data_IF_007464123886
#
_entry.id   IF_007464123886
#
_cell.length_a   1.000
_cell.length_b   1.000
_cell.length_c   1.000
_cell.angle_alpha   90.00
_cell.angle_beta   90.00
_cell.angle_gamma   90.00
#
_symmetry.space_group_name_H-M   'P 1'
#
loop_
_entity.id
_entity.type
_entity.pdbx_description
1 polymer ?
#
# COMPACT_ATOMS: atom_id res chain seq x y z
N UNK A 1 -29.72 19.10 -9.85
CA UNK A 1 -28.54 17.60 -8.98
C UNK A 1 -29.12 17.74 -7.33
N UNK A 2 -29.85 17.02 -6.51
CA UNK A 2 -30.06 17.11 -5.59
C UNK A 2 -29.06 16.57 -4.38
N UNK A 3 -28.82 17.01 -3.56
CA UNK A 3 -27.96 16.57 -2.62
C UNK A 3 -28.16 15.26 -1.96
N UNK A 4 -29.14 14.14 -2.57
CA UNK A 4 -29.08 12.75 -2.63
C UNK A 4 -28.00 12.46 -3.06
N UNK A 5 -26.98 12.67 -4.09
CA UNK A 5 -26.11 11.72 -4.87
C UNK A 5 -24.74 12.20 -4.36
N UNK A 6 -24.50 13.40 -3.65
CA UNK A 6 -23.11 12.92 -2.73
C UNK A 6 -22.66 12.41 -1.76
N UNK A 7 -23.98 10.89 -1.20
CA UNK A 7 -23.67 10.50 -0.56
C UNK A 7 -23.71 8.75 -0.70
N UNK A 8 -23.36 8.29 -1.76
CA UNK A 8 -23.11 7.33 -2.60
C UNK A 8 -21.89 6.71 -2.33
N UNK A 9 -20.30 7.52 -2.89
CA UNK A 9 -19.25 6.92 -2.34
C UNK A 9 -18.57 8.46 -2.50
N UNK A 10 -17.53 7.94 -1.58
CA UNK A 10 -16.45 8.91 -1.26
C UNK A 10 -14.82 8.48 -1.92
N UNK A 11 -14.95 9.85 -2.64
CA UNK A 11 -13.85 9.61 -3.46
C UNK A 11 -12.51 9.87 -2.71
N UNK A 12 -11.42 8.71 -2.48
CA UNK A 12 -10.36 8.63 -1.74
C UNK A 12 -8.96 9.04 -2.89
N UNK A 13 -8.58 8.60 -3.82
CA UNK A 13 -7.60 8.72 -4.72
C UNK A 13 -8.67 8.34 -6.13
N UNK A 14 -7.55 8.86 -7.20
CA UNK A 14 -8.26 9.02 -8.30
C UNK A 14 -8.32 7.91 -8.71
N UNK A 15 -9.70 7.24 -8.84
CA UNK A 15 -10.10 5.74 -9.39
C UNK A 15 -10.04 4.61 -8.30
N UNK A 16 -10.17 5.50 -7.10
CA UNK A 16 -10.99 4.72 -5.65
C UNK A 16 -11.95 5.03 -4.86
N UNK A 17 -12.88 4.78 -4.81
CA UNK A 17 -14.17 5.12 -4.16
C UNK A 17 -14.33 3.88 -2.81
N UNK A 18 -15.03 4.96 -2.14
CA UNK A 18 -15.09 4.34 -0.53
C UNK A 18 -16.56 3.96 -0.82
N UNK A 19 -17.45 2.92 -1.55
CA UNK A 19 -19.04 2.60 -1.47
C UNK A 19 -19.67 2.88 0.18
N UNK A 20 -20.70 3.86 0.33
CA UNK A 20 -21.01 4.11 1.65
C UNK A 20 -21.72 2.45 1.65
N UNK A 21 -22.52 2.09 1.09
CA UNK A 21 -23.29 1.02 1.36
C UNK A 21 -22.69 -0.08 -0.33
N UNK A 22 -21.28 -1.24 0.53
CA UNK A 22 -21.25 -1.75 -1.05
C UNK A 22 -22.11 -2.86 -1.36
N UNK A 23 -22.19 -3.48 -2.22
CA UNK A 23 -23.26 -4.25 -3.20
C UNK A 23 -23.78 -4.95 -2.70
N UNK A 24 -22.80 -5.91 -2.12
CA UNK A 24 -22.92 -7.07 -1.44
C UNK A 24 -23.89 -7.33 -0.37
N UNK A 25 -24.05 -5.83 0.20
CA UNK A 25 -25.03 -5.16 1.37
C UNK A 25 -26.37 -4.53 0.90
N UNK A 26 -26.21 -4.25 -0.42
CA UNK A 26 -27.28 -3.07 -0.58
C UNK A 26 -28.11 -4.35 -0.81
N UNK A 27 -27.80 -5.53 -1.91
CA UNK A 27 -28.53 -6.58 -2.10
C UNK A 27 -29.49 -7.57 -0.94
N UNK A 28 -29.33 -7.37 0.43
CA UNK A 28 -29.69 -8.07 1.40
C UNK A 28 -30.59 -7.12 1.92
N UNK A 29 -30.70 -6.23 1.93
CA UNK A 29 -31.66 -4.74 1.89
C UNK A 29 -33.05 -4.44 1.74
N UNK A 30 -34.01 -3.90 2.14
CA UNK A 30 -35.15 -3.38 1.77
C UNK A 30 -34.56 -1.65 1.43
N UNK A 31 -35.67 -1.07 0.70
CA UNK A 31 -35.42 0.56 0.66
C UNK A 31 -35.56 1.03 2.17
N UNK A 32 -36.62 0.87 3.35
CA UNK A 32 -36.27 1.74 3.99
C UNK A 32 -34.89 1.22 4.98
N UNK A 33 -34.33 -0.34 4.83
CA UNK A 33 -33.09 -0.57 5.78
C UNK A 33 -31.98 -0.03 4.70
N UNK A 34 -31.96 0.51 3.42
CA UNK A 34 -31.06 0.64 2.64
C UNK A 34 -30.60 2.18 3.22
N UNK A 35 -32.14 3.03 3.30
CA UNK A 35 -31.46 4.43 4.21
C UNK A 35 -31.00 4.43 4.97
N UNK A 36 -31.27 3.57 5.77
CA UNK A 36 -31.14 3.35 7.53
C UNK A 36 -29.45 3.35 7.45
N UNK A 37 -29.22 1.80 7.02
CA UNK A 37 -27.51 1.67 6.97
C UNK A 37 -26.69 2.58 6.22
N UNK A 38 -27.44 3.41 5.21
CA UNK A 38 -26.76 4.03 4.78
C UNK A 38 -26.07 5.13 5.77
N UNK A 39 -26.70 5.80 6.45
CA UNK A 39 -27.46 6.97 7.27
C UNK A 39 -25.60 6.66 8.44
N UNK A 40 -26.19 5.55 9.09
CA UNK A 40 -25.21 4.90 9.47
C UNK A 40 -23.87 4.97 9.53
N UNK A 41 -23.39 4.01 8.27
CA UNK A 41 -22.10 4.07 7.53
C UNK A 41 -21.93 5.53 6.68
N UNK A 42 -21.79 6.80 6.76
CA UNK A 42 -21.67 7.85 6.32
C UNK A 42 -21.45 8.35 7.62
N UNK A 43 -22.17 8.28 8.97
CA UNK A 43 -21.26 8.84 10.11
C UNK A 43 -20.30 8.41 10.90
N UNK A 44 -20.01 6.53 10.56
CA UNK A 44 -19.02 6.12 10.59
C UNK A 44 -17.55 6.48 9.99
N UNK A 45 -18.01 6.61 8.75
CA UNK A 45 -16.66 6.77 7.45
C UNK A 45 -16.42 8.37 7.68
N UNK A 46 -17.51 9.28 7.93
CA UNK A 46 -17.08 10.69 8.35
C UNK A 46 -16.32 10.52 9.60
N UNK A 47 -16.77 9.83 10.87
CA UNK A 47 -15.52 9.92 12.16
C UNK A 47 -14.41 9.45 11.94
N UNK A 48 -14.80 8.26 10.83
CA UNK A 48 -13.16 7.52 10.91
C UNK A 48 -11.95 8.81 10.20
N UNK A 49 -12.52 9.55 9.28
CA UNK A 49 -11.71 10.30 8.22
C UNK A 49 -11.66 11.97 9.20
N UNK A 50 -12.75 12.26 10.14
CA UNK A 50 -12.31 13.56 10.81
C UNK A 50 -11.83 13.39 11.96
N UNK A 51 -11.97 12.42 12.49
CA UNK A 51 -11.37 12.32 14.01
C UNK A 51 -11.26 11.15 15.14
N UNK A 52 -11.54 10.10 14.07
CA UNK A 52 -11.00 8.46 14.93
C UNK A 52 -10.27 7.90 14.69
N UNK A 53 -9.18 8.64 14.74
CA UNK A 53 -7.60 8.62 15.40
C UNK A 53 -7.18 9.22 16.54
N UNK A 54 -7.26 10.19 16.06
CA UNK A 54 -7.98 11.44 17.90
C UNK A 54 -8.56 11.89 17.64
N UNK A 55 -9.90 11.97 19.02
CA UNK A 55 -10.52 12.77 18.81
C UNK A 55 -10.36 14.06 19.50
N UNK A 56 -9.65 14.06 20.13
CA UNK A 56 -9.29 15.39 21.18
C UNK A 56 -8.51 16.37 19.76
N UNK A 57 -7.42 15.88 19.06
CA UNK A 57 -7.22 16.68 18.38
C UNK A 57 -7.76 17.28 16.68
N UNK A 58 -8.57 16.53 16.71
CA UNK A 58 -9.72 16.33 15.54
C UNK A 58 -8.46 15.10 14.27
N UNK A 59 -7.79 14.27 14.88
CA UNK A 59 -7.10 13.91 13.98
C UNK A 59 -7.65 12.53 13.09
N UNK A 60 -8.06 12.16 11.67
CA UNK A 60 -8.75 11.27 11.48
C UNK A 60 -7.73 10.08 10.99
N UNK A 61 -8.28 8.70 10.38
CA UNK A 61 -7.30 7.94 10.18
C UNK A 61 -6.94 8.22 8.57
N UNK A 62 -6.10 7.73 7.97
CA UNK A 62 -5.67 7.92 6.30
C UNK A 62 -7.03 7.16 5.12
N UNK A 63 -7.05 7.57 4.57
CA UNK A 63 -8.07 7.03 3.48
C UNK A 63 -7.40 5.43 2.99
N UNK A 64 -6.53 4.85 2.95
CA UNK A 64 -6.27 3.75 2.76
C UNK A 64 -7.20 2.88 4.48
N UNK A 65 -6.82 3.36 5.76
CA UNK A 65 -6.97 3.13 6.60
C UNK A 65 -8.51 2.56 7.06
N UNK A 66 -9.04 4.11 6.20
CA UNK A 66 -10.85 4.02 6.57
C UNK A 66 -11.34 2.95 5.37
N UNK A 67 -10.71 3.14 4.28
CA UNK A 67 -11.15 1.85 3.28
C UNK A 67 -11.19 0.60 3.89
N UNK A 68 -9.92 0.48 4.88
CA UNK A 68 -10.03 -0.75 4.90
C UNK A 68 -10.87 -1.24 6.24
N UNK A 69 -11.13 -0.43 6.87
CA UNK A 69 -11.61 -0.59 7.87
C UNK A 69 -13.88 -0.30 7.44
N UNK A 70 -14.12 0.37 6.55
CA UNK A 70 -14.99 0.73 6.09
C UNK A 70 -15.78 -1.09 5.80
N UNK A 71 -14.79 -1.78 5.19
CA UNK A 71 -15.05 -2.89 3.81
C UNK A 71 -15.54 -4.38 4.87
N UNK A 72 -14.45 -4.04 6.38
CA UNK A 72 -14.33 -5.06 7.19
C UNK A 72 -15.78 -5.19 7.97
N UNK A 73 -15.78 -4.09 8.71
CA UNK A 73 -17.30 -3.45 9.34
C UNK A 73 -18.52 -3.73 8.62
N UNK A 74 -18.80 -3.69 6.89
CA UNK A 74 -19.44 -4.26 6.22
C UNK A 74 -19.81 -5.46 6.07
N UNK A 75 -18.77 -5.98 6.30
CA UNK A 75 -18.85 -7.47 6.25
C UNK A 75 -19.37 -7.91 7.26
N UNK A 76 -18.87 -7.85 8.78
CA UNK A 76 -19.33 -7.90 9.70
C UNK A 76 -20.74 -7.68 9.66
N UNK A 77 -21.45 -6.54 9.44
CA UNK A 77 -22.65 -5.73 9.35
C UNK A 77 -23.62 -7.14 8.36
N UNK A 78 -23.44 -7.68 7.66
CA UNK A 78 -23.76 -8.32 7.10
C UNK A 78 -23.85 -9.60 7.28
N UNK A 79 -22.93 -9.85 7.79
CA UNK A 79 -22.90 -11.32 8.61
C UNK A 79 -23.45 -11.43 9.80
N UNK A 80 -24.16 -10.25 10.61
CA UNK A 80 -24.44 -10.27 11.78
C UNK A 80 -26.30 -10.45 11.26
N UNK A 81 -26.63 -9.90 10.30
CA UNK A 81 -27.80 -10.28 9.86
C UNK A 81 -28.58 -11.33 9.33
N UNK A 82 -27.49 -11.87 8.46
CA UNK A 82 -27.73 -13.15 8.37
C UNK A 82 -28.00 -13.98 9.39
N UNK A 83 -26.63 -14.31 10.34
CA UNK A 83 -27.12 -14.88 12.01
C UNK A 83 -28.20 -14.96 12.41
N UNK A 84 -28.63 -13.67 12.66
CA UNK A 84 -30.29 -12.86 13.21
C UNK A 84 -31.14 -13.36 12.31
N UNK A 85 -31.31 -13.38 11.12
CA UNK A 85 -32.17 -13.69 9.68
C UNK A 85 -33.08 -12.50 9.97
N UNK A 86 -32.55 -11.69 10.47
CA UNK A 86 -32.97 -9.92 10.67
C UNK A 86 -31.88 -8.62 10.49
N UNK A 87 -32.38 -7.87 10.22
CA UNK A 87 -31.74 -6.42 10.04
C UNK A 87 -31.44 -5.84 11.55
N UNK A 88 -30.49 -5.86 11.81
CA UNK A 88 -30.23 -4.82 12.81
C UNK A 88 -28.81 -3.95 12.73
N UNK A 89 -28.90 -2.24 13.30
CA UNK A 89 -27.66 -1.82 13.54
C UNK A 89 -27.62 -0.80 14.54
N UNK A 90 -26.53 -0.97 15.49
CA UNK A 90 -25.54 -1.60 15.24
C UNK A 90 -25.73 -2.87 15.74
N UNK A 91 -24.45 -3.88 15.19
CA UNK A 91 -25.01 -5.65 15.85
C UNK A 91 -24.04 -4.86 16.92
N UNK A 92 -24.38 -5.71 18.47
CA UNK A 92 -24.20 -5.96 19.65
C UNK A 92 -22.43 -6.76 19.70
N UNK A 93 -21.97 -6.28 20.94
CA UNK A 93 -20.40 -6.58 21.18
C UNK A 93 -20.65 -8.48 21.23
N UNK A 94 -21.43 -9.30 21.77
CA UNK A 94 -21.73 -10.26 21.41
C UNK A 94 -21.66 -11.01 20.16
N UNK A 95 -22.13 -10.38 18.91
CA UNK A 95 -21.94 -10.51 18.02
C UNK A 95 -20.52 -10.09 16.81
N UNK A 96 -19.64 -9.05 17.80
CA UNK A 96 -18.98 -9.28 17.36
C UNK A 96 -17.55 -10.33 17.98
N UNK A 97 -18.07 -10.58 19.11
CA UNK A 97 -17.41 -11.77 19.72
C UNK A 97 -17.30 -12.88 18.53
N UNK A 98 -18.53 -13.49 18.55
CA UNK A 98 -18.92 -15.02 18.01
C UNK A 98 -18.21 -14.21 16.16
N UNK A 99 -18.55 -13.11 16.00
CA UNK A 99 -17.51 -13.05 14.49
C UNK A 99 -16.36 -13.64 15.07
N UNK A 100 -15.29 -12.74 15.41
CA UNK A 100 -13.92 -12.83 15.86
C UNK A 100 -13.63 -14.64 15.83
N UNK A 101 -14.68 -15.35 16.68
CA UNK A 101 -13.79 -16.33 17.45
C UNK A 101 -14.40 -17.45 16.78
N UNK A 102 -15.84 -17.78 15.77
CA UNK A 102 -16.44 -18.52 15.06
C UNK A 102 -15.95 -18.04 13.34
N UNK A 103 -15.80 -17.01 12.71
CA UNK A 103 -15.80 -16.81 11.25
C UNK A 103 -14.41 -16.28 11.45
N UNK A 104 -13.77 -15.37 11.81
CA UNK A 104 -12.08 -14.38 11.12
C UNK A 104 -11.17 -15.71 12.11
N UNK A 105 -11.47 -16.39 13.36
CA UNK A 105 -10.32 -17.28 13.64
C UNK A 105 -10.19 -18.30 12.69
N UNK A 106 -11.31 -19.10 12.18
CA UNK A 106 -11.41 -20.37 11.27
C UNK A 106 -11.08 -19.91 9.44
N UNK A 107 -10.59 -18.77 9.29
CA UNK A 107 -10.61 -18.46 7.64
C UNK A 107 -9.51 -18.26 7.53
N UNK A 108 -9.14 -19.16 6.44
CA UNK A 108 -7.69 -19.33 5.48
C UNK A 108 -7.21 -18.20 5.24
N UNK A 109 -6.31 -16.88 5.90
CA UNK A 109 -6.03 -15.65 5.53
C UNK A 109 -4.71 -15.51 6.87
N UNK A 110 -3.73 -14.87 6.52
CA UNK A 110 -2.89 -14.29 7.85
C UNK A 110 -3.27 -13.82 8.91
N UNK A 111 -2.39 -14.31 10.04
CA UNK A 111 -3.06 -13.41 11.31
C UNK A 111 -2.91 -11.99 10.99
N UNK A 112 -2.29 -11.65 10.54
CA UNK A 112 -2.39 -10.00 10.29
C UNK A 112 -3.41 -9.57 9.19
N UNK A 113 -4.29 -10.71 8.49
CA UNK A 113 -5.32 -9.97 7.93
C UNK A 113 -6.53 -10.02 9.46
N UNK A 114 -6.37 -11.32 9.92
CA UNK A 114 -7.43 -11.25 10.92
C UNK A 114 -7.31 -10.05 12.06
N UNK A 115 -5.72 -10.09 12.31
CA UNK A 115 -5.75 -8.59 13.44
C UNK A 115 -6.58 -6.97 12.49
N UNK A 116 -6.14 -7.12 11.69
CA UNK A 116 -6.53 -5.79 11.10
C UNK A 116 -8.60 -5.78 10.89
N UNK A 117 -8.99 -6.90 11.08
CA UNK A 117 -10.40 -7.08 11.10
C UNK A 117 -10.72 -7.14 12.61
N UNK A 118 -10.19 -7.13 13.62
CA UNK A 118 -10.57 -7.17 15.00
C UNK A 118 -10.09 -5.52 15.13
N UNK A 119 -9.32 -4.92 14.42
CA UNK A 119 -8.85 -3.64 14.92
C UNK A 119 -10.01 -2.71 14.17
N UNK A 120 -10.43 -2.94 13.20
CA UNK A 120 -12.07 -2.16 12.15
C UNK A 120 -12.98 -2.61 13.33
N UNK A 121 -13.07 -3.43 14.02
CA UNK A 121 -14.26 -3.92 15.03
C UNK A 121 -13.84 -2.94 16.41
N UNK A 122 -12.75 -3.01 16.58
CA UNK A 122 -12.12 -2.13 17.73
C UNK A 122 -12.90 -0.15 17.33
N UNK A 123 -12.42 0.07 15.97
CA UNK A 123 -12.83 1.33 16.08
C UNK A 123 -14.19 1.35 15.69
N UNK A 124 -15.72 0.25 15.43
CA UNK A 124 -16.54 0.74 14.78
C UNK A 124 -17.09 0.77 16.52
N UNK A 125 -17.12 -0.03 17.82
CA UNK A 125 -17.29 0.05 18.90
C UNK A 125 -16.88 1.24 19.44
N UNK A 126 -15.58 1.44 19.21
CA UNK A 126 -15.17 3.04 20.06
C UNK A 126 -16.31 4.55 19.47
N UNK A 127 -16.66 4.55 18.07
CA UNK A 127 -16.98 5.31 17.33
C UNK A 127 -18.76 5.22 18.01
N UNK A 128 -19.47 3.84 18.18
CA UNK A 128 -20.27 3.69 18.64
C UNK A 128 -20.76 4.23 20.46
N UNK A 129 -19.35 4.02 21.37
CA UNK A 129 -19.37 4.45 22.51
C UNK A 129 -19.22 5.81 23.07
N UNK A 130 -18.03 6.20 22.03
CA UNK A 130 -18.09 7.98 21.84
C UNK A 130 -18.96 8.95 21.10
N UNK A 131 -19.76 8.35 19.99
CA UNK A 131 -21.17 8.85 19.42
C UNK A 131 -22.55 8.87 20.33
N UNK A 132 -22.97 7.67 20.58
CA UNK A 132 -24.01 7.32 21.53
C UNK A 132 -24.01 6.64 22.57
N UNK A 133 -22.59 6.98 23.09
CA UNK A 133 -22.88 6.21 24.13
C UNK A 133 -23.33 4.69 24.15
N UNK A 134 -23.00 3.75 23.52
CA UNK A 134 -22.56 2.36 23.41
C UNK A 134 -22.28 1.95 24.44
N UNK A 135 -22.61 0.80 23.94
CA UNK A 135 -21.41 -0.87 24.82
C UNK A 135 -19.99 -0.47 24.37
N UNK A 136 -18.63 -0.43 25.33
CA UNK A 136 -18.09 -0.81 25.03
C UNK A 136 -17.29 -2.14 24.61
N UNK A 137 -16.70 -2.56 23.83
CA UNK A 137 -16.33 -3.88 23.39
C UNK A 137 -14.93 -4.44 24.01
N UNK A 138 -15.13 -4.70 25.18
CA UNK A 138 -13.80 -5.02 26.08
C UNK A 138 -13.21 -6.60 26.02
N UNK A 139 -12.71 -6.78 24.87
CA UNK A 139 -11.96 -7.45 23.78
C UNK A 139 -10.46 -7.14 24.03
N UNK A 140 -9.58 -8.63 24.77
CA UNK A 140 -7.85 -8.67 24.42
C UNK A 140 -7.84 -8.99 22.68
N UNK A 141 -7.00 -7.92 22.09
CA UNK A 141 -6.43 -8.27 21.11
C UNK A 141 -5.77 -9.11 21.04
N UNK A 142 -6.20 -10.54 20.01
CA UNK A 142 -5.90 -11.84 20.08
C UNK A 142 -5.20 -12.17 18.87
N UNK A 143 -5.53 -11.31 17.63
CA UNK A 143 -4.66 -11.62 16.66
C UNK A 143 -3.49 -10.40 16.27
N UNK A 144 -2.61 -10.16 17.00
CA UNK A 144 -1.17 -9.61 16.83
C UNK A 144 -0.50 -10.45 15.86
N UNK A 145 -0.14 -9.48 14.87
CA UNK A 145 1.00 -9.67 13.86
C UNK A 145 2.49 -9.55 14.64
N UNK A 146 2.70 -10.35 15.96
CA UNK A 146 4.39 -10.23 15.44
C UNK A 146 5.08 -10.24 14.50
N UNK A 147 5.69 -8.69 14.41
CA UNK A 147 5.94 -8.52 12.86
C UNK A 147 7.18 -10.03 12.33
N UNK A 148 6.75 -10.21 11.55
CA UNK A 148 7.64 -11.42 10.91
C UNK A 148 9.03 -10.94 10.73
N UNK A 149 10.16 -11.20 11.59
CA UNK A 149 11.38 -11.68 11.03
C UNK A 149 11.72 -12.21 10.31
N UNK A 150 10.82 -12.75 9.25
CA UNK A 150 10.92 -13.74 8.10
C UNK A 150 12.54 -13.13 7.36
N UNK A 151 13.17 -13.80 6.38
CA UNK A 151 13.83 -13.32 5.72
C UNK A 151 12.72 -12.88 4.30
N UNK A 152 12.85 -11.52 3.72
CA UNK A 152 11.73 -11.37 3.05
C UNK A 152 12.35 -11.61 1.51
N UNK A 153 11.78 -12.19 0.56
CA UNK A 153 12.45 -12.21 -0.81
C UNK A 153 12.93 -10.66 -1.84
N UNK A 154 14.48 -10.62 -1.94
CA UNK A 154 14.97 -9.76 -1.95
C UNK A 154 15.78 -10.23 -3.84
N UNK A 155 16.13 -9.30 -4.87
CA UNK A 155 16.76 -9.40 -6.11
C UNK A 155 18.35 -9.62 -5.51
N UNK A 156 18.85 -10.86 -5.96
CA UNK A 156 20.45 -10.84 -6.02
C UNK A 156 20.80 -9.64 -6.92
N UNK A 157 22.57 -9.30 -6.57
CA UNK A 157 23.09 -9.03 -6.83
C UNK A 157 22.94 -8.86 -8.70
N UNK A 158 23.02 -10.33 -9.18
CA UNK A 158 23.14 -11.06 -10.43
C UNK A 158 21.80 -10.31 -10.87
N UNK A 159 19.94 -11.12 -10.27
CA UNK A 159 19.04 -10.65 -10.67
C UNK A 159 19.03 -9.11 -11.21
N UNK A 160 19.35 -8.54 -9.86
CA UNK A 160 19.47 -6.68 -10.42
C UNK A 160 19.81 -6.18 -11.14
N UNK A 161 20.89 -6.81 -12.03
CA UNK A 161 21.90 -6.75 -13.38
C UNK A 161 20.56 -7.21 -14.29
N UNK A 162 20.41 -8.49 -14.43
CA UNK A 162 19.32 -9.36 -15.45
C UNK A 162 18.35 -8.58 -15.33
N UNK A 163 17.43 -7.98 -14.28
CA UNK A 163 16.26 -6.95 -14.28
C UNK A 163 16.67 -5.31 -15.27
N UNK A 164 17.64 -5.32 -15.28
CA UNK A 164 18.05 -3.99 -15.47
C UNK A 164 18.19 -3.87 -16.72
N UNK A 165 18.76 -5.23 -17.91
CA UNK A 165 18.86 -5.32 -19.12
C UNK A 165 18.03 -5.74 -19.96
N UNK A 166 16.88 -6.79 -18.51
CA UNK A 166 15.46 -6.83 -19.63
C UNK A 166 14.50 -5.35 -19.14
N UNK A 167 14.93 -4.68 -18.41
CA UNK A 167 14.00 -3.44 -18.77
C UNK A 167 14.68 -2.63 -20.03
N UNK A 168 16.01 -2.57 -20.37
CA UNK A 168 16.46 -2.06 -21.26
C UNK A 168 16.13 -2.60 -22.70
N UNK A 169 15.67 -3.49 -22.59
CA UNK A 169 15.42 -4.77 -23.85
C UNK A 169 14.27 -4.48 -24.10
N UNK A 170 13.18 -4.06 -23.45
CA UNK A 170 11.95 -3.83 -23.66
C UNK A 170 11.21 -2.88 -24.75
N UNK A 171 12.57 -2.69 -25.50
CA UNK A 171 12.24 -1.76 -26.45
C UNK A 171 11.68 -0.57 -27.49
N UNK A 172 10.18 -0.67 -26.04
CA UNK A 172 9.14 0.48 -26.16
C UNK A 172 9.91 2.24 -25.57
N UNK A 173 11.01 2.75 -25.80
CA UNK A 173 11.37 4.12 -24.88
C UNK A 173 11.84 4.14 -24.07
N UNK A 174 12.00 4.74 -23.33
CA UNK A 174 12.98 5.28 -22.13
C UNK A 174 11.86 4.87 -20.84
N UNK A 175 10.31 4.86 -20.47
CA UNK A 175 9.58 4.58 -19.31
C UNK A 175 9.37 3.72 -18.83
N UNK A 176 9.74 2.64 -19.65
CA UNK A 176 10.26 1.25 -18.61
C UNK A 176 11.53 1.25 -17.87
N UNK A 177 12.70 1.27 -18.37
CA UNK A 177 13.80 1.59 -18.34
C UNK A 177 14.17 2.80 -17.08
N UNK A 178 13.50 3.84 -17.63
CA UNK A 178 13.75 4.80 -16.27
C UNK A 178 13.03 4.05 -14.79
N UNK A 179 11.94 4.15 -14.82
CA UNK A 179 11.08 3.42 -13.95
C UNK A 179 11.89 2.34 -13.26
N UNK A 180 12.36 1.60 -13.50
CA UNK A 180 13.04 0.18 -13.05
C UNK A 180 14.57 0.44 -12.47
N UNK A 181 15.21 1.56 -13.39
CA UNK A 181 16.47 1.77 -12.90
C UNK A 181 16.41 3.17 -11.33
N UNK A 182 15.16 3.67 -11.73
CA UNK A 182 15.20 4.64 -10.56
C UNK A 182 15.01 3.56 -9.60
N UNK A 183 13.74 2.80 -9.49
CA UNK A 183 13.64 1.74 -8.60
C UNK A 183 14.76 0.74 -7.88
N UNK A 184 15.45 0.49 -8.72
CA UNK A 184 16.49 -0.24 -8.15
C UNK A 184 17.58 0.49 -7.67
N UNK A 185 17.98 1.87 -7.82
CA UNK A 185 18.16 2.77 -6.96
C UNK A 185 17.70 3.15 -5.62
N UNK A 186 15.86 4.08 -6.15
CA UNK A 186 15.89 4.62 -4.63
C UNK A 186 14.73 3.90 -3.69
N UNK A 187 14.59 2.61 -4.03
CA UNK A 187 13.85 1.48 -3.64
C UNK A 187 12.43 1.79 -3.35
N UNK A 188 11.66 2.63 -4.75
CA UNK A 188 10.39 2.90 -4.44
C UNK A 188 9.44 2.31 -4.18
N UNK A 189 8.16 2.28 -3.32
CA UNK A 189 7.44 1.87 -2.98
C UNK A 189 6.00 2.19 -4.04
N UNK A 190 5.24 1.11 -4.39
CA UNK A 190 4.38 1.07 -5.41
C UNK A 190 3.65 2.38 -5.64
N UNK A 191 2.83 3.01 -3.93
CA UNK A 191 2.60 4.00 -4.08
C UNK A 191 3.40 5.38 -4.55
N UNK A 192 4.62 5.27 -3.91
CA UNK A 192 5.58 6.41 -4.70
C UNK A 192 5.86 6.39 -6.16
N UNK A 193 5.57 5.32 -6.87
CA UNK A 193 5.79 5.30 -7.92
C UNK A 193 4.28 5.59 -8.76
N UNK A 194 3.30 5.52 -8.07
CA UNK A 194 2.02 6.21 -8.81
C UNK A 194 1.70 7.49 -8.78
N UNK A 195 2.31 8.19 -7.58
CA UNK A 195 2.35 9.66 -7.27
C UNK A 195 3.59 10.43 -7.60
N UNK A 196 4.51 9.36 -8.75
CA UNK A 196 5.42 10.32 -8.86
C UNK A 196 5.46 11.12 -9.65
N UNK A 197 5.77 12.19 -9.89
CA UNK A 197 5.61 13.67 -10.51
C UNK A 197 7.42 13.94 -11.41
N UNK A 198 6.83 14.53 -12.65
CA UNK A 198 7.91 14.82 -13.51
C UNK A 198 8.67 15.97 -12.55
N UNK A 199 8.18 16.95 -11.56
CA UNK A 199 9.02 17.86 -10.78
C UNK A 199 9.82 17.34 -9.79
N UNK A 200 9.54 15.63 -9.23
CA UNK A 200 10.43 14.73 -8.57
C UNK A 200 12.05 15.10 -9.32
N UNK A 201 12.24 15.05 -10.20
CA UNK A 201 13.50 14.59 -10.96
C UNK A 201 14.31 15.65 -10.91
N UNK A 202 15.69 15.70 -10.41
CA UNK A 202 16.45 16.07 -10.27
C UNK A 202 17.76 15.77 -10.50
N UNK A 203 17.78 15.84 -12.06
CA UNK A 203 19.17 15.14 -12.89
C UNK A 203 20.14 15.11 -12.67
N UNK A 204 20.60 16.47 -12.74
CA UNK A 204 21.58 17.28 -12.86
C UNK A 204 22.10 17.02 -11.30
N UNK A 205 21.33 17.07 -10.31
CA UNK A 205 22.23 16.55 -9.16
C UNK A 205 22.04 15.19 -8.69
N UNK A 206 21.76 14.30 -9.80
CA UNK A 206 21.29 12.90 -9.44
C UNK A 206 20.70 12.85 -8.13
N UNK A 207 19.44 12.87 -8.09
CA UNK A 207 17.92 13.25 -6.66
C UNK A 207 17.00 12.80 -7.32
N UNK A 208 16.01 12.24 -6.47
CA UNK A 208 14.69 12.25 -6.67
C UNK A 208 13.98 12.65 -4.89
N UNK A 209 13.37 14.08 -5.27
CA UNK A 209 12.95 14.94 -4.58
C UNK A 209 11.74 14.52 -4.07
N UNK A 210 11.11 13.71 -3.15
CA UNK A 210 9.93 13.39 -3.08
C UNK A 210 8.90 14.15 -1.83
N UNK A 211 7.88 15.01 -2.19
CA UNK A 211 7.60 16.35 -1.72
C UNK A 211 6.59 15.16 -0.77
N UNK A 212 6.76 15.94 1.21
CA UNK A 212 5.60 15.24 1.97
C UNK A 212 4.43 14.84 1.63
N UNK A 213 3.44 15.57 0.64
CA UNK A 213 2.19 15.38 0.49
C UNK A 213 2.17 14.29 -0.41
N UNK A 214 3.40 13.88 -0.93
CA UNK A 214 3.39 12.75 -2.23
C UNK A 214 3.90 11.60 -1.54
N UNK A 215 4.54 11.43 -0.11
CA UNK A 215 5.12 10.90 0.43
C UNK A 215 3.95 9.43 0.43
N UNK A 216 4.68 8.39 1.08
CA UNK A 216 3.78 7.00 1.47
C UNK A 216 3.08 7.38 2.81
N UNK A 217 3.56 8.09 3.79
CA UNK A 217 2.73 8.54 4.66
C UNK A 217 2.73 10.15 5.16
N UNK A 218 2.69 10.69 4.08
CA UNK A 218 2.82 12.44 4.36
C UNK A 218 3.26 12.49 5.46
N UNK A 219 4.22 11.99 5.47
CA UNK A 219 5.14 12.31 6.44
C UNK A 219 6.15 13.70 6.67
N UNK A 220 7.25 13.44 5.69
CA UNK A 220 8.39 14.12 5.10
C UNK A 220 8.62 14.60 3.66
N UNK A 221 9.47 15.63 3.57
CA UNK A 221 10.56 15.89 2.51
C UNK A 221 11.21 14.78 2.19
N UNK A 222 11.66 13.99 1.75
CA UNK A 222 12.94 12.71 0.99
C UNK A 222 13.23 13.12 0.39
N UNK A 223 14.54 12.81 -0.01
CA UNK A 223 15.49 12.91 -0.96
C UNK A 223 16.47 11.49 -1.44
N UNK A 224 16.02 10.37 -2.63
CA UNK A 224 16.64 9.61 -2.72
C UNK A 224 17.94 10.07 -4.03
N UNK A 225 19.26 8.86 -3.64
CA UNK A 225 20.21 9.56 -4.43
C UNK A 225 19.96 8.52 -5.79
N UNK A 226 20.61 8.58 -7.00
CA UNK A 226 20.39 8.11 -8.15
C UNK A 226 21.59 8.35 -8.76
N UNK A 227 22.07 6.78 -9.39
CA UNK A 227 23.24 6.73 -10.36
C UNK A 227 23.17 7.57 -11.65
N UNK A 228 24.18 8.06 -11.89
CA UNK A 228 24.60 9.01 -13.39
C UNK A 228 23.68 7.95 -14.45
N UNK A 229 24.01 6.36 -14.45
CA UNK A 229 22.98 5.76 -15.53
C UNK A 229 21.83 6.10 -15.09
N UNK A 230 20.84 6.23 -14.44
CA UNK A 230 19.81 6.16 -13.87
C UNK A 230 19.08 7.82 -14.15
N UNK A 231 19.91 8.68 -14.13
CA UNK A 231 19.57 10.01 -14.18
C UNK A 231 19.74 10.34 -15.65
N UNK A 232 20.53 9.70 -16.62
CA UNK A 232 20.88 9.60 -18.05
C UNK A 232 19.46 8.92 -18.66
N UNK A 233 18.58 8.08 -18.00
CA UNK A 233 17.69 7.62 -18.72
C UNK A 233 16.54 8.06 -18.25
N UNK A 234 16.51 8.90 -17.44
CA UNK A 234 15.20 9.97 -16.12
C UNK A 234 15.37 11.32 -17.19
N UNK A 235 16.24 11.32 -18.12
CA UNK A 235 16.78 13.03 -18.94
C UNK A 235 16.08 12.10 -20.62
N UNK A 236 16.17 10.99 -20.66
CA UNK A 236 15.69 10.54 -21.98
C UNK A 236 13.72 10.38 -22.33
N UNK A 237 13.83 9.93 -21.24
CA UNK A 237 12.53 9.62 -20.35
C UNK A 237 11.70 10.87 -20.54
N UNK A 238 12.28 12.49 -19.55
CA UNK A 238 11.44 13.17 -19.86
C UNK A 238 11.20 13.82 -21.09
N UNK A 239 12.57 13.76 -22.01
CA UNK A 239 12.45 14.01 -23.47
C UNK A 239 11.09 13.66 -23.92
N UNK A 240 11.35 12.33 -23.94
CA UNK A 240 10.14 11.03 -24.77
C UNK A 240 8.84 11.80 -24.52
N UNK A 241 8.52 11.64 -23.06
CA UNK A 241 7.07 12.13 -22.72
C UNK A 241 7.17 13.42 -22.92
N UNK A 242 7.79 14.48 -22.69
CA UNK A 242 7.41 16.10 -23.69
C UNK A 242 7.39 16.15 -25.32
N UNK A 243 7.44 15.04 -25.69
CA UNK A 243 7.18 14.99 -26.87
C UNK A 243 6.12 14.31 -27.45
N UNK A 244 5.55 13.52 -26.63
CA UNK A 244 3.91 12.72 -26.68
C UNK A 244 2.79 13.21 -25.93
N UNK A 245 1.98 13.41 -27.05
CA UNK A 245 0.55 14.19 -26.66
C UNK A 245 -0.40 13.77 -25.71
N UNK A 246 -0.09 12.12 -25.76
CA UNK A 246 -0.87 11.58 -24.57
C UNK A 246 -0.37 12.32 -23.23
N UNK A 247 0.92 12.99 -23.09
CA UNK A 247 1.17 13.59 -21.52
C UNK A 247 1.62 14.39 -21.61
N UNK A 248 0.95 15.47 -22.29
CA UNK A 248 0.84 16.75 -22.48
C UNK A 248 0.38 17.57 -20.84
N UNK A 249 -0.63 17.30 -20.79
CA UNK A 249 -1.68 17.52 -19.42
C UNK A 249 -1.70 17.01 -18.11
N UNK A 250 -0.37 16.03 -17.98
CA UNK A 250 -0.28 14.99 -17.25
C UNK A 250 1.09 15.18 -16.27
N UNK A 251 1.03 15.58 -14.87
CA UNK A 251 2.11 15.62 -14.38
C UNK A 251 2.84 14.07 -13.47
N UNK A 252 2.00 13.17 -13.89
CA UNK A 252 2.64 11.90 -13.58
C UNK A 252 3.60 11.54 -13.98
N UNK A 253 5.20 11.08 -13.39
CA UNK A 253 6.32 11.14 -13.94
C UNK A 253 6.54 9.69 -14.62
N UNK A 254 5.35 8.26 -14.02
CA UNK A 254 5.62 7.07 -15.46
C UNK A 254 3.54 7.09 -15.46
N UNK A 255 3.49 6.71 -16.68
CA UNK A 255 2.49 6.47 -17.07
C UNK A 255 1.97 5.74 -18.08
N UNK A 256 1.20 4.81 -17.79
CA UNK A 256 0.60 3.72 -18.72
C UNK A 256 0.31 4.26 -20.17
N UNK A 257 0.15 3.22 -21.52
CA UNK A 257 0.48 3.14 -22.39
C UNK A 257 -1.45 4.37 -22.55
N UNK A 258 -2.26 3.95 -21.66
CA UNK A 258 -3.58 4.64 -21.24
C UNK A 258 -3.04 5.73 -20.67
N UNK A 259 -1.87 6.52 -20.58
CA UNK A 259 -1.30 7.72 -20.03
C UNK A 259 -2.07 7.67 -18.64
N UNK A 260 -2.29 6.61 -18.10
CA UNK A 260 -2.32 6.35 -16.29
C UNK A 260 -1.40 6.25 -15.06
N UNK A 261 -1.55 6.40 -13.58
CA UNK A 261 -0.23 6.11 -13.27
C UNK A 261 -0.32 4.33 -13.16
N UNK A 262 0.82 4.22 -12.46
CA UNK A 262 0.86 2.07 -13.01
C UNK A 262 0.03 2.01 -11.30
N UNK A 263 -0.79 1.42 -11.32
CA UNK A 263 -1.39 0.80 -9.91
C UNK A 263 -0.26 -0.12 -9.37
N UNK A 264 -0.06 -0.75 -8.12
CA UNK A 264 0.33 -2.04 -7.54
C UNK A 264 -0.05 -3.09 -8.24
N UNK A 265 -1.41 -3.31 -9.00
CA UNK A 265 -1.46 -4.65 -9.57
C UNK A 265 -0.80 -4.68 -10.91
N UNK A 266 -0.51 -3.29 -11.75
CA UNK A 266 0.65 -3.47 -13.21
C UNK A 266 2.17 -3.63 -12.54
N UNK A 267 2.71 -2.97 -11.85
CA UNK A 267 3.90 -2.80 -11.20
C UNK A 267 3.96 -4.86 -10.84
N UNK A 268 2.76 -5.21 -10.28
CA UNK A 268 3.16 -6.62 -9.89
C UNK A 268 3.27 -7.47 -11.19
N UNK A 269 2.81 -7.05 -12.16
CA UNK A 269 2.44 -7.84 -13.92
C UNK A 269 4.02 -7.42 -14.36
N UNK A 270 4.61 -6.46 -14.09
CA UNK A 270 5.91 -5.61 -15.20
C UNK A 270 6.78 -6.47 -14.32
N UNK A 271 6.94 -6.85 -13.09
CA UNK A 271 8.36 -7.21 -12.46
C UNK A 271 7.70 -8.97 -12.86
N UNK A 272 7.09 -9.76 -13.19
CA UNK A 272 7.15 -10.93 -13.45
C UNK A 272 7.48 -10.99 -14.62
N UNK A 273 6.72 -10.22 -15.87
CA UNK A 273 7.65 -9.99 -16.58
C UNK A 273 8.91 -9.37 -17.23
N UNK A 274 9.35 -9.22 -16.36
CA UNK A 274 10.81 -8.62 -16.25
C UNK A 274 11.42 -10.10 -15.79
N UNK A 275 10.99 -10.87 -15.38
CA UNK A 275 11.72 -11.96 -14.39
C UNK A 275 11.60 -12.46 -15.15
N UNK A 276 10.46 -12.70 -15.85
CA UNK A 276 10.53 -13.80 -17.52
C UNK A 276 11.37 -13.94 -18.59
N UNK A 277 11.61 -12.44 -18.57
CA UNK A 277 12.34 -11.93 -19.71
C UNK A 277 14.05 -12.42 -19.33
N UNK A 278 14.28 -12.47 -17.83
CA UNK A 278 15.65 -11.96 -17.40
C UNK A 278 16.09 -13.44 -17.49
N UNK A 279 14.94 -14.81 -17.03
CA UNK A 279 15.10 -16.07 -17.38
C UNK A 279 15.71 -16.09 -15.39
N UNK A 280 15.02 -15.45 -14.69
CA UNK A 280 14.85 -15.52 -12.87
C UNK A 280 13.70 -15.84 -12.73
N UNK A 281 14.55 -17.59 -11.95
CA UNK A 281 13.55 -18.30 -11.35
C UNK A 281 13.06 -17.96 -10.15
N UNK A 282 11.66 -18.15 -10.23
CA UNK A 282 11.15 -17.65 -9.08
C UNK A 282 10.44 -18.38 -8.27
N UNK A 283 10.64 -19.57 -8.36
CA UNK A 283 10.16 -20.94 -7.58
C UNK A 283 10.14 -20.60 -6.03
N UNK A 284 8.96 -21.02 -5.46
CA UNK A 284 9.17 -20.55 -4.12
C UNK A 284 8.93 -19.42 -3.41
N UNK A 285 9.37 -17.93 -4.19
CA UNK A 285 10.17 -17.08 -4.23
C UNK A 285 8.52 -16.18 -4.54
N UNK A 286 8.38 -15.49 -3.43
CA UNK A 286 7.26 -14.01 -3.79
C UNK A 286 7.63 -12.99 -4.13
N UNK A 287 7.83 -12.71 -5.68
CA UNK A 287 8.47 -11.56 -6.56
C UNK A 287 7.53 -10.84 -6.71
N UNK A 288 7.84 -9.38 -5.90
CA UNK A 288 6.77 -8.62 -6.44
C UNK A 288 8.29 -6.84 -6.67
N UNK A 289 7.31 -5.91 -6.69
CA UNK A 289 8.22 -4.30 -6.82
C UNK A 289 8.44 -4.27 -5.47
N UNK A 290 8.30 -4.68 -4.16
CA UNK A 290 8.96 -4.39 -3.43
C UNK A 290 10.30 -5.45 -2.96
N UNK A 291 10.38 -6.49 -3.26
CA UNK A 291 11.61 -7.61 -3.57
C UNK A 291 12.55 -6.61 -4.37
N UNK A 292 12.33 -5.50 -5.40
CA UNK A 292 13.64 -4.31 -5.56
C UNK A 292 13.85 -3.10 -4.36
N UNK A 293 12.78 -3.25 -3.58
CA UNK A 293 13.19 -2.66 -2.64
C UNK A 293 13.98 -2.81 -1.61
N UNK A 294 13.43 -4.55 -1.33
CA UNK A 294 14.50 -5.28 -0.26
C UNK A 294 15.89 -5.45 -0.57
N UNK A 295 15.78 -5.84 -2.14
CA UNK A 295 17.09 -5.42 -2.17
C UNK A 295 18.56 -4.35 -1.97
N UNK A 296 17.32 -2.76 -2.22
CA UNK A 296 18.11 -2.06 -2.21
C UNK A 296 18.39 -1.62 -0.57
N UNK A 297 17.51 -1.97 0.25
CA UNK A 297 17.47 -2.15 1.76
C UNK A 297 18.95 -2.67 2.20
N UNK A 298 18.95 -4.38 1.50
CA UNK A 298 20.12 -5.22 1.81
C UNK A 298 21.49 -4.84 1.65
N UNK A 299 21.44 -4.13 0.20
CA UNK A 299 22.77 -3.92 -0.65
C UNK A 299 23.17 -2.49 -0.12
N UNK A 300 22.39 -1.45 0.58
CA UNK A 300 23.02 -0.47 1.01
C UNK A 300 23.24 -0.15 2.65
N UNK A 301 23.14 -1.46 3.45
CA UNK A 301 23.41 -1.93 4.25
C UNK A 301 24.52 -2.72 4.59
N UNK A 302 24.72 -3.46 3.95
CA UNK A 302 25.91 -4.10 3.24
C UNK A 302 27.21 -3.48 2.95
N UNK A 303 27.02 -2.68 2.19
CA UNK A 303 27.69 -1.79 1.37
C UNK A 303 28.01 -0.76 2.50
N UNK A 304 27.19 -0.36 3.22
CA UNK A 304 27.95 0.96 4.19
C UNK A 304 27.16 0.77 5.21
N UNK A 305 25.89 0.79 5.99
CA UNK A 305 25.22 0.94 7.43
C UNK A 305 23.48 1.28 6.99
N UNK A 306 22.94 0.73 8.16
CA UNK A 306 21.65 0.61 8.54
C UNK A 306 21.08 2.41 8.52
N UNK A 307 22.46 3.39 8.56
CA UNK A 307 21.76 4.60 8.34
C UNK A 307 21.38 4.78 7.12
N UNK A 308 22.12 4.21 6.32
CA UNK A 308 22.66 4.78 4.50
C UNK A 308 21.27 4.09 4.02
N UNK A 309 20.78 2.94 4.39
CA UNK A 309 19.49 2.23 3.98
C UNK A 309 18.33 2.85 4.46
N UNK A 310 17.97 3.63 5.39
CA UNK A 310 17.39 4.26 6.76
C UNK A 310 17.19 5.28 5.49
N UNK A 311 18.48 5.84 5.20
CA UNK A 311 18.17 7.37 4.78
C UNK A 311 17.41 7.13 3.02
N UNK A 312 18.08 6.04 2.31
CA UNK A 312 18.05 6.10 1.07
C UNK A 312 16.43 4.77 0.69
N UNK A 313 16.10 4.64 1.88
CA UNK A 313 14.63 4.15 1.98
C UNK A 313 13.65 4.83 2.29
N UNK A 314 13.88 5.85 2.99
CA UNK A 314 13.15 6.69 3.44
C UNK A 314 12.58 6.45 4.75
N UNK A 315 12.86 5.67 5.62
CA UNK A 315 12.36 5.13 6.78
C UNK A 315 12.58 6.36 8.20
N UNK A 316 11.33 6.57 8.73
CA UNK A 316 11.57 7.41 9.99
C UNK A 316 11.76 6.62 10.99
N UNK A 317 11.83 5.30 11.23
CA UNK A 317 12.12 4.84 12.37
C UNK A 317 13.32 3.71 11.82
N UNK A 318 14.45 4.06 12.41
CA UNK A 318 15.64 3.01 12.42
C UNK A 318 14.73 1.50 12.22
N UNK A 319 13.95 0.85 13.28
CA UNK A 319 13.32 -0.38 13.53
C UNK A 319 12.79 -0.83 12.50
N UNK A 320 12.51 0.04 11.73
CA UNK A 320 11.83 -0.43 9.97
C UNK A 320 13.37 -0.65 9.08
N UNK A 321 13.97 -0.27 9.25
CA UNK A 321 15.78 -0.87 8.53
C UNK A 321 16.00 -1.81 9.29
N UNK A 322 15.97 -2.55 10.44
CA UNK A 322 16.35 -3.70 11.61
C UNK A 322 16.40 -4.90 10.34
N UNK A 323 15.36 -4.95 10.17
CA UNK A 323 14.93 -6.29 9.12
C UNK A 323 16.15 -6.33 7.65
N UNK A 324 16.80 -5.07 7.50
CA UNK A 324 17.68 -5.65 6.23
C UNK A 324 19.51 -5.83 6.74
N UNK A 325 19.53 -5.68 8.52
CA UNK A 325 20.46 -6.38 9.41
C UNK A 325 20.99 -6.96 9.14
N UNK A 326 21.12 -7.92 8.05
CA UNK A 326 21.59 -9.23 7.66
C UNK A 326 22.68 -9.15 6.05
N UNK A 327 23.66 -10.02 6.37
CA UNK A 327 24.90 -10.46 5.35
C UNK A 327 23.90 -11.31 3.99
N UNK A 328 23.90 -10.71 2.82
CA UNK A 328 23.42 -11.33 1.49
C UNK A 328 23.98 -12.75 1.31
N UNK A 329 22.87 -13.53 1.19
CA UNK A 329 22.82 -15.17 0.97
C UNK A 329 24.08 -15.12 -0.15
N UNK A 330 24.72 -14.65 -0.98
CA UNK A 330 25.59 -14.62 -1.93
C UNK A 330 27.23 -14.81 -0.88
N UNK A 331 26.73 -13.48 -0.30
CA UNK A 331 28.00 -13.10 0.72
C UNK A 331 28.69 -14.23 2.24
N UNK A 332 27.59 -15.04 1.68
CA UNK A 332 27.19 -15.93 2.61
C UNK A 332 27.98 -16.96 2.70
N UNK A 333 27.50 -17.65 1.06
CA UNK A 333 28.05 -18.59 0.47
C UNK A 333 29.65 -18.33 -0.10
N UNK A 334 30.42 -16.69 -0.12
CA UNK A 334 31.34 -16.66 -0.65
C UNK A 334 32.46 -17.14 0.18
N UNK A 335 31.78 -16.52 1.62
CA UNK A 335 32.73 -16.52 2.92
C UNK A 335 32.58 -18.42 3.21
N UNK A 336 31.83 -19.30 2.73
CA UNK A 336 31.70 -20.96 3.09
C UNK A 336 32.76 -21.21 2.33
N UNK A 337 32.76 -20.87 1.05
CA UNK A 337 34.05 -21.61 -0.16
C UNK A 337 34.96 -21.18 -0.01
N UNK A 338 35.98 -20.02 1.36
CA UNK A 338 36.63 -19.46 1.58
C UNK A 338 37.22 -20.44 3.13
N UNK A 339 36.45 -21.07 3.49
CA UNK A 339 36.58 -21.64 4.79
C UNK A 339 37.20 -23.23 4.22
#
# INVERSE_FOLDING_TARGET
MTARDERCDIQIEPGRHIKIVPDSNAQTLNDQQLVDYREHRWEFIKWLREKGKNPEAREGYSDYSVYGTAYRTARFDRWAWNEQNRYSIPPTTDHAEEYMDDVVAYRDVSTSTKGKTEEALFRYYDWLETTFNGCEWDRDQQFRSGGSNAPRDYLTRRERRLIREAALDLGDGWCIPSLVLTSLDAGLRPVEVRRARTQWVDTQNKLLRIPREDSSKNEDNWRASLTSRTATALDHWLSDRANNPKYQDRDGLWLTREATPYSSRSLSRLIKRLCNIAGIDTGGRSMTWYSIRHSVGTYMTDERDLKAAKDQLRHKSPKTTMKYDQVPVEDRRDALEKM
#
